data_IF_826590230979
#
_entry.id   IF_826590230979
#
_cell.length_a   1.000
_cell.length_b   1.000
_cell.length_c   1.000
_cell.angle_alpha   90.00
_cell.angle_beta   90.00
_cell.angle_gamma   90.00
#
_symmetry.space_group_name_H-M   'P 1'
#
loop_
_entity.id
_entity.type
_entity.pdbx_description
1 polymer ?
#
# COMPACT_ATOMS: atom_id res chain seq x y z
N UNK A 1 9.50 -6.37 -12.16
CA UNK A 1 9.63 -6.59 -10.40
C UNK A 1 9.20 -6.04 -9.78
N UNK A 2 8.99 -4.90 -10.04
CA UNK A 2 9.11 -3.21 -9.20
C UNK A 2 8.43 -3.05 -8.39
N UNK A 3 8.51 -2.43 -7.00
CA UNK A 3 7.24 -1.89 -6.34
C UNK A 3 7.50 -1.09 -6.52
N UNK A 4 6.48 0.44 -7.31
CA UNK A 4 6.79 1.81 -7.42
C UNK A 4 5.45 2.25 -6.33
N UNK A 5 5.60 3.98 -6.08
CA UNK A 5 4.27 4.71 -5.64
C UNK A 5 3.15 5.07 -6.65
N UNK A 6 2.09 5.15 -6.61
CA UNK A 6 1.35 5.79 -7.80
C UNK A 6 1.79 7.04 -8.46
N UNK A 7 1.54 7.21 -9.55
CA UNK A 7 2.22 8.00 -10.29
C UNK A 7 1.21 9.44 -10.07
N UNK A 8 -0.17 9.31 -9.59
CA UNK A 8 -0.57 10.26 -9.51
C UNK A 8 -0.31 10.90 -7.92
N UNK A 9 0.37 12.14 -7.75
CA UNK A 9 0.51 13.05 -6.74
C UNK A 9 -0.09 12.78 -5.64
N UNK A 10 -1.74 13.29 -5.83
CA UNK A 10 -2.70 13.79 -4.96
C UNK A 10 -3.13 12.40 -4.41
N UNK A 11 -3.18 11.24 -4.65
CA UNK A 11 -3.56 10.35 -4.16
C UNK A 11 -2.17 10.02 -3.24
N UNK A 12 -1.33 9.97 -3.80
CA UNK A 12 0.15 9.37 -2.70
C UNK A 12 0.00 10.70 -1.64
N UNK A 13 -0.44 11.93 -1.86
CA UNK A 13 -0.03 13.27 -0.37
C UNK A 13 -1.39 12.57 0.24
N UNK A 14 -2.46 12.55 0.03
CA UNK A 14 -3.59 12.03 0.81
C UNK A 14 -3.21 10.46 1.51
N UNK A 15 -2.84 9.43 0.87
CA UNK A 15 -2.46 8.36 1.83
C UNK A 15 -1.41 8.20 2.51
N UNK A 16 -0.46 9.44 2.32
CA UNK A 16 0.66 9.51 3.01
C UNK A 16 0.59 10.61 4.27
N UNK A 17 -0.46 11.67 4.28
CA UNK A 17 -1.34 11.83 5.09
C UNK A 17 -1.64 10.98 6.12
N UNK A 18 -3.10 10.07 5.67
CA UNK A 18 -3.72 9.19 6.51
C UNK A 18 -2.86 8.57 7.31
N UNK A 19 -1.68 7.75 6.99
CA UNK A 19 -0.31 6.91 7.31
C UNK A 19 -0.45 8.27 8.64
N UNK A 20 0.19 8.75 8.43
CA UNK A 20 0.90 9.77 9.38
C UNK A 20 -0.15 10.32 10.32
N UNK A 21 -1.51 10.31 10.46
CA UNK A 21 -2.53 10.23 11.29
C UNK A 21 -2.64 9.01 11.84
N UNK A 22 -2.36 8.04 11.58
CA UNK A 22 -2.84 6.48 11.95
C UNK A 22 -1.40 6.02 12.49
N UNK A 23 -0.47 6.68 12.96
CA UNK A 23 0.93 5.68 13.69
C UNK A 23 1.38 4.98 12.51
N UNK A 24 1.44 5.61 10.72
CA UNK A 24 1.89 4.58 10.11
C UNK A 24 1.21 3.27 9.55
N UNK A 25 -0.55 2.96 9.82
CA UNK A 25 -0.97 1.93 9.60
C UNK A 25 -1.86 2.10 8.67
N UNK A 26 -2.31 1.36 7.47
CA UNK A 26 -3.02 1.71 6.45
C UNK A 26 -4.46 2.39 7.02
N UNK A 27 -4.85 3.82 5.87
CA UNK A 27 -5.74 4.73 6.33
C UNK A 27 -7.13 3.96 6.00
N UNK A 28 -6.86 2.88 5.34
CA UNK A 28 -7.70 1.80 4.16
C UNK A 28 -8.37 1.19 5.07
N UNK A 29 -7.69 0.66 6.16
CA UNK A 29 -8.82 -0.08 7.38
C UNK A 29 -9.20 0.25 8.59
N UNK A 30 -9.72 -0.31 9.17
CA UNK A 30 -10.24 0.21 10.72
C UNK A 30 -9.12 0.20 11.61
N UNK A 31 -9.24 -1.05 11.92
CA UNK A 31 -8.18 -1.74 13.05
C UNK A 31 -6.80 -1.13 12.65
N UNK A 32 -5.96 -0.94 13.63
CA UNK A 32 -4.76 -0.66 14.25
C UNK A 32 -4.19 -1.99 14.53
N UNK A 33 -3.21 -2.62 14.39
CA UNK A 33 -2.43 -3.94 14.20
C UNK A 33 -1.51 -4.18 13.63
N UNK A 34 -0.28 -4.94 13.99
CA UNK A 34 1.05 -5.39 13.35
C UNK A 34 0.55 -5.66 11.99
N UNK A 35 -0.37 -5.88 11.58
CA UNK A 35 -0.52 -6.53 10.20
C UNK A 35 -1.47 -5.66 9.42
N UNK A 36 -1.23 -4.48 10.19
CA UNK A 36 -2.14 -2.92 8.91
C UNK A 36 -1.00 -2.22 8.85
N UNK A 37 0.39 -2.16 9.51
CA UNK A 37 1.78 -0.90 9.25
C UNK A 37 1.67 -1.32 7.75
N UNK A 38 1.82 -0.18 7.29
CA UNK A 38 2.20 -0.03 5.82
C UNK A 38 3.95 -0.37 6.00
N UNK A 39 4.21 -1.11 5.07
CA UNK A 39 3.18 -1.98 3.75
C UNK A 39 3.00 -2.66 4.45
N UNK A 40 1.48 -2.89 4.37
CA UNK A 40 0.48 -3.94 5.22
C UNK A 40 0.85 -5.11 4.67
N UNK A 41 0.38 -6.20 5.62
CA UNK A 41 0.56 -7.97 5.44
C UNK A 41 0.23 -8.09 4.29
N UNK A 42 -2.03 -8.15 3.73
CA UNK A 42 -2.12 -7.97 2.73
C UNK A 42 -1.25 -7.62 1.31
N UNK A 43 -1.06 -6.45 1.42
CA UNK A 43 -0.19 -6.49 0.20
C UNK A 43 1.48 -7.09 -0.02
N UNK A 44 1.76 -7.67 1.29
CA UNK A 44 3.08 -8.25 0.95
C UNK A 44 2.77 -9.35 0.57
N UNK A 45 1.93 -10.23 0.72
CA UNK A 45 1.34 -11.65 0.78
C UNK A 45 0.94 -11.47 -0.85
N UNK A 46 -0.14 -10.42 -1.19
CA UNK A 46 -0.01 -10.48 -2.64
C UNK A 46 1.43 -10.06 -3.84
N UNK A 47 2.52 -9.12 -3.30
CA UNK A 47 3.19 -8.91 -4.09
C UNK A 47 4.27 -10.55 -3.95
N UNK A 48 4.31 -11.30 -3.27
CA UNK A 48 4.74 -12.43 -2.97
C UNK A 48 4.44 -13.39 -3.95
N UNK A 49 3.03 -13.37 -4.26
CA UNK A 49 2.82 -14.18 -5.73
C UNK A 49 3.88 -13.49 -6.95
N UNK A 50 4.43 -14.10 -7.93
CA UNK A 50 5.23 -13.61 -8.68
C UNK A 50 4.35 -13.54 -10.17
N UNK A 51 3.11 -13.59 -10.06
CA UNK A 51 1.95 -14.03 -10.98
C UNK A 51 1.46 -12.62 -10.97
N UNK A 52 1.43 -11.70 -9.59
CA UNK A 52 0.66 -10.46 -9.40
C UNK A 52 1.25 -9.51 -9.88
N UNK A 53 0.40 -8.29 -10.55
CA UNK A 53 0.79 -7.23 -11.03
C UNK A 53 -0.88 -6.69 -10.72
N UNK A 54 -0.36 -5.44 -9.79
CA UNK A 54 -1.75 -4.25 -9.66
C UNK A 54 -1.31 -3.02 -8.70
N UNK A 55 -2.10 -2.67 -8.15
CA UNK A 55 -2.27 -1.44 -6.96
C UNK A 55 -2.63 -2.20 -5.74
N UNK A 56 -1.55 -2.39 -4.49
CA UNK A 56 -2.46 -2.19 -3.10
C UNK A 56 -3.81 -1.51 -3.09
N UNK A 57 -4.77 -2.76 -2.20
CA UNK A 57 -6.33 -1.87 -2.08
C UNK A 57 -6.42 -0.02 -1.65
N UNK A 58 -5.45 0.65 -1.27
CA UNK A 58 -5.21 2.14 -1.16
C UNK A 58 -5.05 2.54 -1.95
N UNK A 59 -4.54 2.09 -3.24
CA UNK A 59 -3.94 2.59 -4.24
C UNK A 59 -2.11 3.55 -4.16
N UNK A 60 -1.41 3.14 -3.54
CA UNK A 60 -0.05 4.01 -2.45
C UNK A 60 0.53 3.51 -3.63
N UNK A 61 0.63 2.04 -3.92
CA UNK A 61 1.88 1.27 -4.05
C UNK A 61 1.36 0.43 -5.57
N UNK A 62 2.15 0.52 -6.72
CA UNK A 62 1.74 -1.05 -8.03
C UNK A 62 2.83 -1.66 -7.61
N UNK A 63 2.76 -2.98 -7.83
CA UNK A 63 3.74 -3.61 -8.68
C UNK A 63 3.33 -4.12 -9.79
N UNK A 64 4.13 -4.12 -10.91
CA UNK A 64 4.68 -4.19 -12.02
C UNK A 64 5.55 -5.74 -12.27
N UNK A 65 4.99 -6.84 -13.27
CA UNK A 65 5.97 -7.27 -13.45
C UNK A 65 7.16 -7.47 -14.33
N UNK A 66 7.57 -5.95 -15.04
CA UNK A 66 8.22 -5.38 -15.38
C UNK A 66 9.39 -5.06 -14.66
#
# INVERSE_FOLDING_TARGET
MSVRLNEDKEIVAKIREGLKRKGGHCPCKLEVSPATKCICQEFRDQIADPNYEGFCHCMLYYKSKD
#
